data_IF_322344350126
#
_entry.id   IF_322344350126
#
_cell.length_a   1.000
_cell.length_b   1.000
_cell.length_c   1.000
_cell.angle_alpha   90.00
_cell.angle_beta   90.00
_cell.angle_gamma   90.00
#
_symmetry.space_group_name_H-M   'P 1'
#
loop_
_entity.id
_entity.type
_entity.pdbx_description
1 polymer ?
#
# COMPACT_ATOMS: atom_id res chain seq x y z
N UNK A 1 -8.34 20.85 6.34
CA UNK A 1 -8.15 19.72 5.71
C UNK A 1 -8.97 18.41 6.10
N UNK A 2 -9.56 18.16 5.31
CA UNK A 2 -10.25 16.51 5.61
C UNK A 2 -9.44 15.74 5.54
N UNK A 3 -9.76 14.29 5.90
CA UNK A 3 -8.52 13.08 6.21
C UNK A 3 -8.53 12.45 5.03
N UNK A 4 -9.13 12.43 4.05
CA UNK A 4 -8.81 11.95 2.75
C UNK A 4 -7.86 13.03 1.50
N UNK A 5 -7.58 14.30 2.16
CA UNK A 5 -6.85 15.29 1.31
C UNK A 5 -5.70 15.28 1.78
N UNK A 6 -5.66 14.68 3.32
CA UNK A 6 -4.31 14.40 4.22
C UNK A 6 -3.63 13.06 3.43
N UNK A 7 -4.42 12.27 2.77
CA UNK A 7 -4.10 10.87 2.93
C UNK A 7 -3.42 11.29 1.54
N UNK A 8 -4.02 11.54 -0.29
CA UNK A 8 -4.12 11.82 -1.25
C UNK A 8 -2.33 12.78 -1.38
N UNK A 9 -2.32 13.60 -0.51
CA UNK A 9 -1.35 14.76 -0.55
C UNK A 9 0.09 13.74 0.58
N UNK A 10 0.07 12.99 1.29
CA UNK A 10 1.24 12.37 1.57
C UNK A 10 1.15 11.02 0.89
N UNK A 11 0.54 10.66 -0.09
CA UNK A 11 0.82 9.79 -0.77
C UNK A 11 1.87 10.50 -2.13
N UNK A 12 1.46 11.11 -2.39
CA UNK A 12 1.99 12.39 -3.50
C UNK A 12 3.18 12.67 -3.03
N UNK A 13 3.66 13.07 -2.23
CA UNK A 13 4.89 13.58 -1.13
C UNK A 13 5.57 12.26 -0.82
N UNK A 14 5.28 11.52 -0.42
CA UNK A 14 6.16 10.06 -0.61
C UNK A 14 6.22 9.30 -1.98
N UNK A 15 5.35 9.44 -2.67
CA UNK A 15 6.34 9.68 -4.63
C UNK A 15 6.99 10.24 -4.86
N UNK A 16 7.16 11.24 -4.48
CA UNK A 16 7.68 12.35 -4.83
C UNK A 16 9.41 12.56 -4.42
N UNK A 17 9.15 11.95 -2.99
CA UNK A 17 10.18 11.81 -1.73
C UNK A 17 11.27 10.80 -2.85
N UNK A 18 10.82 9.55 -2.97
CA UNK A 18 11.50 8.42 -3.03
C UNK A 18 11.91 8.97 -4.66
N UNK A 19 11.02 9.63 -5.37
CA UNK A 19 11.88 9.96 -7.17
C UNK A 19 13.46 11.21 -6.65
N UNK A 20 13.06 11.60 -5.92
CA UNK A 20 14.45 12.73 -5.67
C UNK A 20 15.55 12.12 -4.80
N UNK A 21 15.07 10.80 -3.62
CA UNK A 21 16.22 10.84 -2.65
C UNK A 21 17.11 9.31 -3.67
N UNK A 22 15.54 8.47 -4.00
CA UNK A 22 16.23 7.05 -4.93
C UNK A 22 16.75 7.04 -6.02
N UNK A 23 15.99 8.34 -7.52
CA UNK A 23 16.18 8.15 -8.75
C UNK A 23 15.30 6.72 -9.11
N UNK A 24 14.15 6.66 -7.97
CA UNK A 24 13.05 5.14 -8.51
C UNK A 24 11.90 6.09 -9.30
N UNK A 25 11.75 6.11 -10.25
CA UNK A 25 10.08 6.18 -10.41
C UNK A 25 9.43 4.41 -10.57
N UNK A 26 8.13 4.72 -9.55
CA UNK A 26 7.54 3.75 -9.29
C UNK A 26 5.75 3.53 -10.16
N UNK A 27 6.39 3.32 -11.25
CA UNK A 27 5.46 2.85 -12.12
C UNK A 27 4.47 1.63 -12.12
N UNK A 28 3.75 1.62 -11.37
CA UNK A 28 2.86 0.22 -10.68
C UNK A 28 3.10 -0.65 -12.08
N UNK A 29 3.21 -1.66 -12.12
CA UNK A 29 3.62 -2.84 -13.24
C UNK A 29 5.04 -2.72 -13.75
N UNK A 30 5.84 -2.24 -13.39
CA UNK A 30 7.03 -2.08 -14.53
C UNK A 30 8.21 -2.91 -13.74
N UNK A 31 8.27 -2.81 -12.19
CA UNK A 31 9.31 -3.75 -11.69
C UNK A 31 9.01 -5.58 -12.01
N UNK A 32 8.19 -5.85 -12.19
CA UNK A 32 7.63 -6.95 -12.19
C UNK A 32 7.73 -7.89 -13.33
N UNK A 33 7.53 -7.04 -14.54
CA UNK A 33 8.47 -7.49 -15.86
C UNK A 33 9.99 -7.26 -16.01
N UNK A 34 10.77 -6.38 -15.26
CA UNK A 34 11.68 -6.05 -15.03
C UNK A 34 12.65 -7.28 -14.59
N UNK A 35 11.98 -7.74 -13.14
CA UNK A 35 12.85 -9.05 -12.80
C UNK A 35 12.35 -10.42 -13.48
N UNK A 36 11.05 -10.44 -13.99
CA UNK A 36 11.17 -11.75 -15.20
C UNK A 36 12.13 -11.54 -16.24
N UNK A 37 12.42 -10.26 -17.02
CA UNK A 37 13.47 -10.41 -18.01
C UNK A 37 14.89 -10.49 -17.42
N UNK A 38 14.80 -10.35 -16.61
CA UNK A 38 16.32 -10.25 -15.57
C UNK A 38 16.52 -12.16 -15.75
N UNK A 39 15.71 -12.69 -15.40
CA UNK A 39 15.76 -14.24 -15.28
C UNK A 39 15.19 -15.05 -16.79
N UNK A 40 15.55 -14.12 -17.96
CA UNK A 40 15.52 -14.58 -18.97
C UNK A 40 14.21 -14.62 -19.58
N UNK A 41 12.99 -14.45 -18.97
CA UNK A 41 11.42 -14.39 -19.90
C UNK A 41 11.45 -13.14 -20.75
N UNK A 42 10.99 -13.65 -21.58
CA UNK A 42 10.31 -13.01 -22.95
C UNK A 42 8.99 -13.11 -23.08
N UNK A 43 8.14 -12.46 -23.84
CA UNK A 43 6.79 -12.26 -24.14
C UNK A 43 5.53 -12.70 -22.95
N UNK A 44 5.96 -11.95 -21.83
CA UNK A 44 5.60 -11.87 -20.38
C UNK A 44 3.95 -11.21 -20.77
N UNK A 45 2.99 -12.24 -20.87
CA UNK A 45 1.50 -12.17 -20.62
C UNK A 45 1.79 -11.64 -19.18
N UNK A 46 1.79 -10.47 -18.64
CA UNK A 46 1.67 -9.69 -16.77
C UNK A 46 -0.11 -10.03 -16.79
N UNK A 47 -0.71 -10.89 -16.78
CA UNK A 47 -2.10 -11.22 -16.29
C UNK A 47 -2.13 -10.17 -14.82
N UNK A 48 -2.16 -8.81 -14.73
CA UNK A 48 -2.21 -8.47 -13.31
C UNK A 48 -3.78 -9.00 -13.21
N UNK A 49 -4.10 -9.83 -12.14
CA UNK A 49 -5.35 -10.20 -11.98
C UNK A 49 -5.15 -9.80 -10.32
N UNK A 50 -5.57 -8.35 -10.49
CA UNK A 50 -5.32 -7.51 -8.88
C UNK A 50 -6.78 -7.82 -7.95
N UNK A 51 -6.58 -9.01 -7.44
CA UNK A 51 -8.01 -9.41 -6.81
C UNK A 51 -7.70 -7.95 -5.28
N UNK A 52 -8.19 -7.24 -5.65
CA UNK A 52 -8.27 -6.01 -4.97
C UNK A 52 -9.65 -6.25 -3.89
N UNK A 53 -9.42 -7.34 -3.13
CA UNK A 53 -10.40 -7.14 -2.00
C UNK A 53 -10.46 -6.26 -0.58
N UNK A 54 -11.84 -5.92 -0.67
CA UNK A 54 -11.89 -4.74 0.47
C UNK A 54 -11.75 -5.53 2.03
N UNK A 55 -11.40 -4.98 2.88
CA UNK A 55 -11.27 -5.59 4.71
C UNK A 55 -13.14 -5.60 4.65
N UNK A 56 -14.00 -4.85 4.15
CA UNK A 56 -15.21 -4.80 4.40
C UNK A 56 -16.28 -5.95 3.90
N UNK A 57 -15.59 -6.69 2.72
CA UNK A 57 -15.82 -7.95 1.85
C UNK A 57 -16.55 -8.73 2.44
N UNK A 58 -17.74 -9.05 2.94
CA UNK A 58 -18.06 -10.69 3.32
C UNK A 58 -18.09 -11.66 3.33
N UNK A 59 -17.08 -11.77 1.66
CA UNK A 59 -16.73 -13.34 1.56
C UNK A 59 -15.67 -13.46 1.87
N UNK A 60 -14.71 -12.49 2.83
CA UNK A 60 -13.22 -12.89 2.97
C UNK A 60 -13.40 -13.44 4.68
N UNK A 61 -12.72 -14.60 5.19
CA UNK A 61 -13.08 -14.47 6.63
C UNK A 61 -12.70 -13.63 7.66
N UNK A 62 -13.15 -13.55 8.63
CA UNK A 62 -13.19 -12.24 9.80
C UNK A 62 -11.84 -12.47 10.14
N UNK A 63 -11.48 -13.65 10.20
CA UNK A 63 -10.03 -13.79 11.43
C UNK A 63 -9.09 -13.45 10.47
N UNK A 64 -9.00 -13.98 9.38
CA UNK A 64 -7.92 -13.27 7.78
C UNK A 64 -7.67 -11.86 7.75
N UNK A 65 -8.86 -11.00 7.77
CA UNK A 65 -8.78 -9.56 7.58
C UNK A 65 -8.45 -9.28 9.13
N UNK A 66 -8.90 -9.79 10.37
CA UNK A 66 -7.88 -8.73 11.56
C UNK A 66 -6.78 -9.34 11.38
N UNK A 67 -6.43 -10.22 11.11
CA UNK A 67 -4.50 -10.47 10.92
C UNK A 67 -3.83 -9.75 10.24
N UNK A 68 -4.34 -9.75 8.91
CA UNK A 68 -3.80 -8.75 7.62
C UNK A 68 -3.78 -7.52 8.38
N UNK A 69 -5.07 -6.85 9.14
CA UNK A 69 -4.74 -5.68 9.37
C UNK A 69 -3.74 -5.84 10.74
N UNK A 70 -3.30 -6.27 11.39
CA UNK A 70 -2.58 -6.63 12.56
C UNK A 70 -1.41 -6.39 11.65
N UNK A 71 -1.19 -7.15 10.74
CA UNK A 71 0.22 -7.47 9.71
C UNK A 71 0.63 -5.76 9.43
N UNK A 72 -0.53 -5.56 8.97
CA UNK A 72 -0.16 -3.98 8.20
C UNK A 72 -0.11 -2.89 9.52
N UNK A 73 -0.77 -2.61 10.10
CA UNK A 73 -0.31 -1.82 11.78
C UNK A 73 0.72 -2.63 12.10
N UNK A 74 1.42 -3.31 11.77
CA UNK A 74 2.99 -3.55 12.48
C UNK A 74 3.89 -2.32 11.37
N UNK A 75 3.59 -3.59 10.05
CA UNK A 75 4.69 -2.58 8.85
C UNK A 75 4.56 -1.61 8.79
N UNK A 76 3.68 -0.75 8.89
CA UNK A 76 3.26 0.86 9.06
C UNK A 76 3.85 1.42 10.11
N UNK A 77 3.84 1.15 11.29
CA UNK A 77 4.82 1.35 12.43
C UNK A 77 6.54 1.37 12.12
N UNK A 78 5.94 -0.01 11.44
CA UNK A 78 8.05 -0.39 11.30
C UNK A 78 8.85 0.67 10.08
N UNK A 79 7.51 1.13 9.14
CA UNK A 79 8.32 2.09 7.81
C UNK A 79 8.06 3.48 8.19
N UNK A 80 7.93 3.81 8.98
CA UNK A 80 7.81 5.23 9.65
C UNK A 80 9.17 6.27 9.39
N UNK A 81 10.06 5.81 10.09
CA UNK A 81 11.48 6.66 9.87
C UNK A 81 11.81 6.71 8.13
N UNK A 82 11.56 5.34 7.63
CA UNK A 82 11.70 5.69 6.10
C UNK A 82 10.61 6.59 4.89
N UNK A 83 9.43 5.97 5.64
CA UNK A 83 8.18 7.48 5.01
C UNK A 83 8.16 8.64 5.58
N UNK A 84 8.76 8.98 6.46
CA UNK A 84 9.00 9.79 6.76
C UNK A 84 10.27 10.67 5.97
N UNK A 85 11.33 10.12 5.28
CA UNK A 85 12.20 10.51 4.86
C UNK A 85 11.76 11.01 3.88
N UNK A 86 11.16 10.35 3.34
CA UNK A 86 10.63 10.31 1.98
C UNK A 86 9.45 11.76 1.81
N UNK A 87 8.35 11.74 2.87
CA UNK A 87 7.61 12.54 2.84
C UNK A 87 8.39 13.59 3.12
N UNK A 88 9.12 13.96 3.87
CA UNK A 88 9.62 15.15 3.77
C UNK A 88 10.45 15.51 2.63
N UNK A 89 11.46 14.68 2.05
CA UNK A 89 11.54 14.95 0.69
C UNK A 89 10.88 15.41 -0.32
N UNK A 90 9.83 15.00 -0.49
CA UNK A 90 8.21 15.57 -1.36
C UNK A 90 7.38 16.46 -0.43
N UNK A 91 7.92 17.61 0.13
CA UNK A 91 7.56 18.45 1.21
C UNK A 91 6.48 18.43 1.91
N UNK A 92 6.26 17.50 2.57
CA UNK A 92 5.49 17.60 3.79
C UNK A 92 6.48 18.17 4.88
N UNK A 93 5.53 18.90 5.67
CA UNK A 93 6.12 19.20 7.08
C UNK A 93 6.02 17.96 8.17
N UNK A 94 6.92 18.03 9.03
CA UNK A 94 6.69 16.88 9.88
C UNK A 94 5.09 17.10 11.02
N UNK A 95 4.83 17.87 11.14
CA UNK A 95 3.58 18.29 11.98
C UNK A 95 2.38 17.91 10.78
N UNK A 96 2.64 17.69 9.71
CA UNK A 96 1.51 17.27 8.57
C UNK A 96 1.26 15.35 8.62
N UNK A 97 2.76 14.98 8.39
CA UNK A 97 3.29 13.72 8.71
C UNK A 97 2.72 13.04 10.01
N UNK A 98 3.02 14.04 10.79
CA UNK A 98 2.34 13.25 12.39
C UNK A 98 0.98 13.43 12.24
N UNK A 99 0.34 14.12 11.62
CA UNK A 99 -1.04 14.07 11.46
C UNK A 99 -1.37 12.80 11.02
N UNK A 100 -1.19 12.67 10.07
CA UNK A 100 -1.33 11.36 8.95
C UNK A 100 -1.15 10.06 9.52
N UNK A 101 -0.13 10.05 10.48
CA UNK A 101 0.54 8.66 11.09
C UNK A 101 -0.93 8.23 12.12
N UNK A 102 -0.96 9.25 13.15
CA UNK A 102 -1.50 9.57 14.05
C UNK A 102 -3.50 9.04 13.50
N UNK A 103 -3.91 9.75 12.46
CA UNK A 103 -4.93 9.42 11.72
C UNK A 103 -5.41 8.08 11.10
N UNK A 104 -4.20 7.35 10.46
CA UNK A 104 -4.03 6.10 10.02
C UNK A 104 -4.38 5.18 11.22
N UNK A 105 -3.33 5.45 12.02
CA UNK A 105 -3.53 4.33 13.55
C UNK A 105 -4.77 4.36 13.72
N UNK A 106 -5.09 5.51 14.25
CA UNK A 106 -6.26 5.48 15.23
C UNK A 106 -7.42 4.61 14.20
N UNK A 107 -7.86 5.14 12.75
CA UNK A 107 -8.27 4.26 12.02
C UNK A 107 -8.04 2.66 11.85
N UNK A 108 -7.37 2.48 11.80
CA UNK A 108 -6.75 0.95 11.85
C UNK A 108 -6.93 0.52 12.95
N UNK A 109 -6.66 1.34 14.09
CA UNK A 109 -7.07 0.36 15.50
C UNK A 109 -8.60 0.16 15.81
N UNK A 110 -9.35 1.03 15.13
CA UNK A 110 -10.75 1.29 15.36
C UNK A 110 -11.37 0.38 14.44
N UNK A 111 -11.52 -0.18 13.13
CA UNK A 111 -11.43 -1.16 12.36
C UNK A 111 -11.14 -2.47 13.04
N UNK A 112 -10.11 -3.00 13.51
CA UNK A 112 -9.81 -3.87 14.51
C UNK A 112 -10.49 -4.39 15.15
N UNK A 113 -10.66 -3.34 16.44
CA UNK A 113 -11.77 -3.22 17.33
C UNK A 113 -13.27 -3.52 17.33
N UNK A 114 -13.88 -2.90 15.94
CA UNK A 114 -15.27 -2.72 15.82
C UNK A 114 -15.13 -3.67 14.63
N UNK A 115 -15.92 -5.04 14.47
CA UNK A 115 -16.30 -6.06 13.35
C UNK A 115 -17.16 -5.05 12.58
N UNK A 116 -18.66 -4.83 13.55
CA UNK A 116 -19.67 -3.66 12.85
C UNK A 116 -19.06 -2.69 11.56
N UNK A 117 -18.31 -1.94 12.55
CA UNK A 117 -17.43 -0.95 11.84
C UNK A 117 -16.61 -1.54 10.62
N UNK A 118 -15.74 -2.57 10.62
CA UNK A 118 -14.38 -3.06 9.57
C UNK A 118 -15.43 -3.75 8.73
N UNK A 119 -16.64 -3.76 8.73
CA UNK A 119 -17.41 -4.83 7.71
C UNK A 119 -18.32 -3.50 6.98
N UNK A 120 -18.90 -2.69 7.71
CA UNK A 120 -19.32 -1.29 6.73
C UNK A 120 -18.42 -0.17 6.51
N UNK A 121 -16.87 -0.54 6.55
CA UNK A 121 -16.39 0.87 6.37
C UNK A 121 -15.59 0.35 4.64
N UNK A 122 -15.55 0.99 3.47
CA UNK A 122 -15.19 0.79 1.98
C UNK A 122 -14.06 1.86 1.75
N UNK A 123 -13.06 2.21 3.13
CA UNK A 123 -12.22 2.78 2.86
C UNK A 123 -11.03 2.33 2.78
N UNK A 124 -10.38 0.73 3.02
CA UNK A 124 -9.42 -0.06 3.22
C UNK A 124 -9.24 -0.92 2.71
N UNK A 125 -8.36 -1.51 1.35
CA UNK A 125 -8.35 -2.27 0.77
C UNK A 125 -7.47 -3.33 1.41
N UNK A 126 -7.40 -4.85 1.09
CA UNK A 126 -6.41 -5.96 1.95
C UNK A 126 -5.14 -5.93 0.39
N UNK A 127 -4.45 -6.58 1.08
CA UNK A 127 -3.02 -6.76 0.16
C UNK A 127 -3.83 -7.31 -1.22
N UNK A 128 -3.18 -6.73 -2.31
CA UNK A 128 -3.76 -7.77 -3.96
C UNK A 128 -2.93 -9.13 -4.32
N UNK A 129 -3.12 -10.03 -4.71
CA UNK A 129 -2.62 -10.82 -5.21
C UNK A 129 -2.17 -10.27 -6.40
N UNK A 130 -0.96 -11.05 -7.03
CA UNK A 130 -0.50 -10.39 -8.26
C UNK A 130 -0.20 -12.06 -8.76
N UNK A 131 -0.78 -12.26 -10.23
CA UNK A 131 -0.16 -13.89 -10.79
C UNK A 131 0.29 -13.24 -11.86
N UNK A 132 1.72 -13.93 -13.05
CA UNK A 132 1.96 -13.16 -14.00
C UNK A 132 2.33 -14.35 -14.19
N UNK A 133 2.16 -14.82 -15.76
CA UNK A 133 2.85 -15.64 -16.67
C UNK A 133 3.60 -15.13 -17.61
N UNK A 134 4.61 -16.17 -17.86
CA UNK A 134 5.71 -15.53 -18.73
C UNK A 134 6.34 -16.99 -19.62
N UNK A 135 6.76 -16.59 -20.73
CA UNK A 135 7.73 -17.78 -21.60
C UNK A 135 8.73 -17.43 -21.62
N UNK A 136 9.53 -18.56 -21.15
CA UNK A 136 11.22 -18.77 -21.57
C UNK A 136 11.67 -18.77 -22.57
N UNK A 137 12.39 -18.18 -23.28
CA UNK A 137 12.68 -18.57 -24.70
C UNK A 137 14.58 -19.24 -24.05
N UNK A 138 14.70 -20.23 -24.75
CA UNK A 138 15.89 -21.00 -24.00
C UNK A 138 17.00 -20.63 -24.90
#
# INVERSE_FOLDING_TARGET
MSTLKLVEKMYDAWLDGIRKLDKKEFIIGERLPGICQAAGLSDIKAEVQADGWLYSDPRRRLADVKQELRINILQFKTRYKTDRKYAIAGGMTNARINAYNRQTLAKMRALLSNTKKLRSDPTMYAASLFLVSGTKTV
#
